data_IF_361255643109
#
_entry.id   IF_361255643109
#
_cell.length_a   1.000
_cell.length_b   1.000
_cell.length_c   1.000
_cell.angle_alpha   90.00
_cell.angle_beta   90.00
_cell.angle_gamma   90.00
#
_symmetry.space_group_name_H-M   'P 1'
#
loop_
_entity.id
_entity.type
_entity.pdbx_description
1 polymer ?
#
# COMPACT_ATOMS: atom_id res chain seq x y z
N UNK A 1 -6.36 -23.98 -30.49
CA UNK A 1 -5.20 -23.38 -29.29
C UNK A 1 -5.33 -24.45 -28.14
N UNK A 2 -4.37 -24.84 -27.33
CA UNK A 2 -3.74 -25.67 -26.39
C UNK A 2 -3.99 -24.46 -25.47
N UNK A 3 -5.13 -24.99 -24.03
CA UNK A 3 -5.17 -23.80 -22.98
C UNK A 3 -3.71 -23.12 -22.64
N UNK A 4 -2.93 -24.03 -22.60
CA UNK A 4 -1.18 -23.36 -21.80
C UNK A 4 -0.72 -22.71 -23.34
N UNK A 5 -1.22 -22.69 -24.51
CA UNK A 5 -0.56 -21.68 -25.55
C UNK A 5 -1.30 -20.37 -25.12
N UNK A 6 -2.69 -20.39 -24.80
CA UNK A 6 -3.59 -19.48 -24.85
C UNK A 6 -2.73 -18.24 -23.50
N UNK A 7 -2.65 -18.94 -22.30
CA UNK A 7 -1.84 -18.60 -21.03
C UNK A 7 -0.59 -18.21 -21.68
N UNK A 8 0.28 -18.52 -21.99
CA UNK A 8 1.74 -17.78 -22.53
C UNK A 8 1.10 -15.90 -23.45
N UNK A 9 0.01 -16.73 -24.26
CA UNK A 9 0.11 -15.30 -25.20
C UNK A 9 -0.32 -14.65 -24.53
N UNK A 10 -1.61 -14.67 -23.39
CA UNK A 10 -1.80 -13.72 -22.40
C UNK A 10 -0.53 -13.07 -21.58
N UNK A 11 0.08 -13.87 -21.24
CA UNK A 11 1.09 -13.77 -20.29
C UNK A 11 2.28 -12.62 -21.15
N UNK A 12 2.71 -13.10 -21.86
CA UNK A 12 3.55 -12.33 -22.93
C UNK A 12 2.94 -10.84 -23.56
N UNK A 13 1.76 -10.70 -23.97
CA UNK A 13 0.92 -9.82 -24.10
C UNK A 13 0.79 -8.69 -22.58
N UNK A 14 0.47 -9.21 -21.58
CA UNK A 14 0.46 -8.45 -20.14
C UNK A 14 2.33 -7.48 -20.25
N UNK A 15 3.15 -8.75 -20.30
CA UNK A 15 4.58 -8.33 -19.86
C UNK A 15 5.21 -7.43 -20.76
N UNK A 16 4.65 -7.71 -22.27
CA UNK A 16 5.09 -6.44 -22.76
C UNK A 16 4.68 -4.87 -22.74
N UNK A 17 3.29 -4.97 -22.59
CA UNK A 17 2.81 -3.92 -22.44
C UNK A 17 2.65 -3.21 -20.89
N UNK A 18 3.48 -3.72 -19.89
CA UNK A 18 3.91 -3.22 -18.89
C UNK A 18 4.94 -2.39 -19.25
N UNK A 19 6.37 -3.50 -19.85
CA UNK A 19 7.63 -2.88 -20.03
C UNK A 19 7.41 -1.53 -21.06
N UNK A 20 6.60 -1.39 -22.12
CA UNK A 20 5.55 -0.20 -22.85
C UNK A 20 5.48 0.41 -21.82
N UNK A 21 5.41 0.78 -20.90
CA UNK A 21 5.22 1.74 -19.52
C UNK A 21 3.27 1.91 -19.72
N UNK A 22 2.88 1.13 -20.54
CA UNK A 22 1.27 1.22 -20.36
C UNK A 22 0.64 1.25 -19.13
N UNK A 23 -0.36 2.02 -18.91
CA UNK A 23 -1.35 1.99 -17.08
C UNK A 23 -1.72 0.26 -17.29
N UNK A 24 -1.42 0.11 -15.80
CA UNK A 24 -2.00 -1.54 -15.57
C UNK A 24 -3.08 -1.84 -15.66
N UNK A 25 -4.23 -0.66 -15.51
CA UNK A 25 -5.48 -1.18 -15.51
C UNK A 25 -5.85 -1.31 -17.00
N UNK A 26 -5.08 -0.35 -18.07
CA UNK A 26 -5.54 -0.78 -19.64
C UNK A 26 -4.69 -2.56 -20.24
N UNK A 27 -3.80 -2.66 -19.05
CA UNK A 27 -2.84 -3.47 -19.60
C UNK A 27 -3.80 -4.61 -19.38
N UNK A 28 -4.64 -4.96 -18.04
CA UNK A 28 -5.03 -5.93 -17.44
C UNK A 28 -6.56 -6.04 -17.98
N UNK A 29 -6.93 -5.13 -18.53
CA UNK A 29 -8.42 -5.28 -19.24
C UNK A 29 -8.06 -5.67 -20.72
N UNK A 30 -7.01 -4.96 -21.30
CA UNK A 30 -6.63 -5.90 -22.93
C UNK A 30 -6.40 -6.96 -22.77
N UNK A 31 -5.34 -7.38 -21.56
CA UNK A 31 -5.39 -9.15 -21.60
C UNK A 31 -6.51 -10.12 -21.06
N UNK A 32 -7.38 -9.58 -20.00
CA UNK A 32 -8.58 -9.95 -20.30
C UNK A 32 -9.86 -10.02 -21.02
N UNK A 33 -9.90 -9.48 -22.35
CA UNK A 33 -10.54 -8.85 -23.43
C UNK A 33 -9.86 -10.12 -24.19
N UNK A 34 -8.14 -10.26 -24.69
CA UNK A 34 -7.58 -11.20 -25.62
C UNK A 34 -7.78 -12.57 -25.03
N UNK A 35 -7.93 -13.11 -23.84
CA UNK A 35 -7.83 -14.12 -23.41
C UNK A 35 -9.39 -14.64 -23.48
N UNK A 36 -10.13 -13.75 -23.42
CA UNK A 36 -11.13 -14.35 -23.93
C UNK A 36 -12.15 -14.09 -25.31
N UNK A 37 -11.44 -13.63 -25.88
CA UNK A 37 -11.34 -13.88 -27.86
C UNK A 37 -10.68 -15.27 -28.31
N UNK A 38 -9.68 -15.13 -27.37
CA UNK A 38 -9.24 -16.42 -27.66
C UNK A 38 -9.27 -17.97 -26.88
N UNK A 39 -10.07 -17.73 -26.08
CA UNK A 39 -11.12 -18.86 -25.15
C UNK A 39 -12.74 -19.13 -25.82
N UNK A 40 -13.22 -18.39 -25.99
CA UNK A 40 -14.28 -18.28 -26.26
C UNK A 40 -14.68 -17.73 -27.55
N UNK A 41 -14.26 -16.98 -28.03
CA UNK A 41 -14.55 -16.10 -29.39
C UNK A 41 -14.77 -14.52 -29.29
N UNK A 42 -15.19 -14.02 -30.23
CA UNK A 42 -15.38 -12.47 -30.54
C UNK A 42 -16.76 -12.05 -30.29
N UNK A 43 -17.79 -13.22 -30.48
CA UNK A 43 -19.38 -13.20 -30.33
C UNK A 43 -19.89 -12.81 -29.18
N UNK A 44 -18.64 -13.28 -28.35
CA UNK A 44 -19.38 -12.95 -26.64
C UNK A 44 -18.86 -11.96 -26.09
N UNK A 45 -17.96 -11.36 -26.63
CA UNK A 45 -17.53 -10.13 -25.93
C UNK A 45 -18.32 -9.19 -25.98
N UNK A 46 -19.30 -8.41 -27.12
CA UNK A 46 -20.63 -8.05 -26.68
C UNK A 46 -21.31 -8.21 -25.13
N UNK A 47 -21.54 -9.54 -25.28
CA UNK A 47 -22.34 -9.56 -24.41
C UNK A 47 -21.57 -9.64 -22.72
N UNK A 48 -20.46 -10.02 -22.34
CA UNK A 48 -19.60 -9.91 -21.60
C UNK A 48 -19.24 -8.22 -21.47
N UNK A 49 -18.70 -7.47 -22.07
CA UNK A 49 -18.82 -6.17 -21.76
C UNK A 49 -19.62 -5.49 -21.18
N UNK A 50 -21.33 -5.50 -22.76
CA UNK A 50 -22.71 -5.18 -21.91
C UNK A 50 -22.99 -5.79 -20.20
N UNK A 51 -23.36 -6.50 -20.53
CA UNK A 51 -24.31 -7.17 -19.23
C UNK A 51 -23.24 -7.46 -18.03
N UNK A 52 -22.20 -8.18 -18.13
CA UNK A 52 -21.58 -8.62 -17.40
C UNK A 52 -20.29 -7.30 -16.18
N UNK A 53 -20.16 -6.61 -16.76
CA UNK A 53 -19.74 -5.55 -16.56
C UNK A 53 -20.43 -4.61 -15.37
N UNK A 54 -22.11 -4.57 -15.98
CA UNK A 54 -22.31 -3.83 -15.35
C UNK A 54 -22.99 -4.48 -13.99
N UNK A 55 -23.28 -5.85 -14.10
CA UNK A 55 -23.60 -6.77 -13.34
C UNK A 55 -22.17 -7.03 -11.99
N UNK A 56 -21.53 -6.95 -12.74
CA UNK A 56 -20.08 -6.61 -11.76
C UNK A 56 -20.26 -5.39 -11.12
N UNK A 57 -20.50 -4.14 -11.46
CA UNK A 57 -20.56 -3.12 -11.31
C UNK A 57 -21.35 -2.47 -9.73
N UNK A 58 -22.78 -3.39 -10.22
CA UNK A 58 -24.05 -3.53 -9.53
C UNK A 58 -24.09 -4.45 -8.53
N UNK A 59 -22.85 -5.07 -8.26
CA UNK A 59 -22.55 -6.26 -6.66
C UNK A 59 -22.94 -5.44 -5.26
N UNK A 60 -24.23 -5.31 -4.63
CA UNK A 60 -23.96 -4.83 -3.36
C UNK A 60 -23.70 -4.87 -2.64
N UNK A 61 -22.23 -5.70 -2.19
CA UNK A 61 -21.00 -5.64 -1.33
C UNK A 61 -19.85 -4.43 -2.03
N UNK A 62 -19.70 -3.86 -3.61
CA UNK A 62 -19.14 -3.09 -4.01
C UNK A 62 -19.46 -1.52 -3.35
N UNK A 63 -20.64 -1.37 -2.99
CA UNK A 63 -21.35 -0.25 -2.89
C UNK A 63 -20.81 0.07 -1.04
N UNK A 64 -19.99 -0.57 -0.32
CA UNK A 64 -19.06 -0.75 0.34
C UNK A 64 -17.88 0.07 0.25
N UNK A 65 -16.96 0.34 -0.97
CA UNK A 65 -16.22 1.01 -1.55
C UNK A 65 -16.11 2.42 -2.07
N UNK A 66 -16.90 3.03 -1.84
CA UNK A 66 -17.26 4.14 -2.13
C UNK A 66 -17.41 5.21 -0.83
N UNK A 67 -18.33 4.14 -0.39
CA UNK A 67 -18.44 4.60 1.54
C UNK A 67 -17.39 4.30 1.98
N UNK A 68 -16.13 3.47 2.10
CA UNK A 68 -15.02 3.23 2.27
C UNK A 68 -14.12 3.99 2.33
N UNK A 69 -14.00 4.25 0.99
CA UNK A 69 -13.32 5.88 0.78
C UNK A 69 -13.47 7.11 1.38
N UNK A 70 -14.50 7.60 0.81
CA UNK A 70 -15.75 8.77 1.74
C UNK A 70 -14.91 8.77 2.97
N UNK A 71 -15.14 7.63 3.78
CA UNK A 71 -14.29 7.52 5.34
C UNK A 71 -12.87 7.68 5.73
N UNK A 72 -12.39 7.31 4.96
CA UNK A 72 -11.20 7.18 4.41
C UNK A 72 -10.32 8.90 4.48
N UNK A 73 -11.40 9.63 3.49
CA UNK A 73 -10.85 10.49 2.99
C UNK A 73 -11.49 11.88 4.45
N UNK A 74 -12.56 11.55 4.80
CA UNK A 74 -12.85 12.67 5.83
C UNK A 74 -11.93 12.15 7.21
N UNK A 75 -11.28 10.87 7.45
CA UNK A 75 -10.52 10.47 8.46
C UNK A 75 -9.18 11.56 8.01
N UNK A 76 -8.90 11.28 7.23
CA UNK A 76 -7.21 11.92 6.60
C UNK A 76 -7.53 13.50 6.54
N UNK A 77 -8.46 13.98 6.19
CA UNK A 77 -8.70 15.69 6.20
C UNK A 77 -8.85 15.89 7.68
N UNK A 78 -9.25 14.87 8.83
CA UNK A 78 -9.80 15.26 9.77
C UNK A 78 -8.19 15.54 10.75
N UNK A 79 -7.78 15.06 10.34
CA UNK A 79 -5.87 15.00 11.29
C UNK A 79 -5.42 14.02 11.56
N UNK A 80 -6.38 12.45 11.57
CA UNK A 80 -6.13 11.74 12.34
C UNK A 80 -4.76 10.56 12.18
N UNK A 81 -4.45 11.46 11.17
CA UNK A 81 -3.05 10.25 10.71
C UNK A 81 -1.78 11.13 11.68
N UNK A 82 -2.10 12.85 11.49
CA UNK A 82 -1.06 13.36 12.27
C UNK A 82 -1.52 13.16 14.17
N UNK A 83 -2.80 13.19 14.55
CA UNK A 83 -3.03 12.55 16.29
C UNK A 83 -2.23 11.47 16.48
N UNK A 84 -2.51 10.53 15.49
CA UNK A 84 -2.07 8.98 15.85
C UNK A 84 -0.51 9.05 16.24
N UNK A 85 0.53 9.81 14.98
CA UNK A 85 1.86 10.03 15.00
C UNK A 85 2.55 10.55 15.99
N UNK A 86 1.44 12.20 16.62
CA UNK A 86 1.79 12.52 17.51
C UNK A 86 1.91 11.79 19.22
N UNK A 87 1.01 10.98 19.07
CA UNK A 87 0.58 10.01 19.94
C UNK A 87 1.84 9.14 20.02
N UNK A 88 2.37 8.30 19.21
CA UNK A 88 3.45 7.34 18.79
C UNK A 88 4.17 8.17 19.65
N UNK A 89 5.03 9.76 18.70
CA UNK A 89 5.88 10.44 19.03
C UNK A 89 6.17 10.35 20.87
N UNK A 90 4.83 10.92 21.41
CA UNK A 90 4.99 11.05 22.86
C UNK A 90 5.46 9.78 23.78
N UNK A 91 4.54 9.03 23.01
CA UNK A 91 4.76 7.78 23.78
C UNK A 91 6.33 7.28 23.77
N UNK A 92 7.07 7.29 22.79
CA UNK A 92 8.51 7.17 22.56
C UNK A 92 9.39 7.90 23.41
N UNK A 93 9.23 8.82 24.13
CA UNK A 93 9.79 9.59 25.01
C UNK A 93 11.32 9.85 24.31
N UNK A 94 10.91 10.70 22.86
CA UNK A 94 12.08 11.02 22.25
C UNK A 94 13.28 10.08 22.37
N UNK A 95 13.49 8.93 22.48
CA UNK A 95 14.46 7.89 22.18
C UNK A 95 14.01 7.47 20.45
N UNK A 96 15.48 7.17 20.17
CA UNK A 96 15.49 6.42 18.90
C UNK A 96 14.60 5.22 18.61
N UNK A 97 15.21 4.40 18.66
CA UNK A 97 14.44 3.01 18.86
C UNK A 97 13.12 2.64 18.84
N UNK A 98 12.49 3.40 20.14
CA UNK A 98 10.83 3.30 20.23
C UNK A 98 10.23 4.19 19.30
N UNK A 99 10.82 5.14 19.10
CA UNK A 99 10.21 6.61 17.69
C UNK A 99 10.18 5.45 16.34
N UNK A 100 10.89 4.97 16.54
CA UNK A 100 10.85 3.80 14.69
C UNK A 100 9.88 2.55 14.87
N UNK A 101 9.75 2.14 16.55
CA UNK A 101 8.45 1.34 16.47
C UNK A 101 7.14 1.84 16.11
N UNK A 102 7.32 3.10 16.69
CA UNK A 102 6.15 4.18 17.03
C UNK A 102 5.69 4.00 15.27
N UNK A 103 6.48 4.74 14.58
CA UNK A 103 6.27 4.50 12.90
C UNK A 103 5.97 3.81 12.45
N UNK A 104 6.36 2.34 12.90
CA UNK A 104 5.60 1.25 12.15
C UNK A 104 4.35 0.77 12.75
N UNK A 105 3.79 1.31 13.84
CA UNK A 105 2.79 0.96 14.82
C UNK A 105 1.62 1.99 14.03
N UNK A 106 2.37 2.88 14.09
CA UNK A 106 0.93 4.33 13.40
C UNK A 106 1.08 4.26 11.53
N UNK A 107 2.20 3.64 10.91
CA UNK A 107 2.04 3.38 9.82
C UNK A 107 1.01 1.97 9.50
N UNK A 108 1.33 0.92 10.14
CA UNK A 108 0.06 0.10 10.51
C UNK A 108 -1.65 0.58 10.61
N UNK A 109 -1.44 1.32 11.69
CA UNK A 109 -3.08 2.12 11.71
C UNK A 109 -3.58 2.64 11.00
N UNK A 110 -2.70 3.69 9.91
CA UNK A 110 -3.10 4.30 9.17
C UNK A 110 -3.34 3.37 8.03
N UNK A 111 -3.58 2.53 7.77
CA UNK A 111 -3.95 0.79 6.42
C UNK A 111 -5.64 0.98 7.33
N UNK A 112 -6.08 0.71 8.39
CA UNK A 112 -7.31 1.18 8.62
C UNK A 112 -7.93 2.47 8.63
N UNK A 113 -7.34 3.47 8.10
CA UNK A 113 -7.94 4.30 7.54
C UNK A 113 -7.75 4.72 6.30
N UNK A 114 -6.47 4.49 5.56
CA UNK A 114 -6.42 5.05 4.07
C UNK A 114 -6.71 3.66 2.90
N UNK A 115 -6.55 2.60 3.62
CA UNK A 115 -6.97 1.50 2.72
C UNK A 115 -5.56 1.23 1.49
N UNK A 116 -4.64 2.03 1.78
CA UNK A 116 -3.70 2.48 0.33
C UNK A 116 -2.42 2.68 0.98
N UNK A 117 -1.90 1.35 0.99
CA UNK A 117 -0.24 1.85 0.81
C UNK A 117 0.47 2.75 0.79
N UNK A 118 0.39 3.13 -0.89
CA UNK A 118 1.46 4.13 -0.80
C UNK A 118 0.90 5.06 -0.76
N UNK A 119 -0.45 5.89 -0.40
CA UNK A 119 -0.80 7.42 0.08
C UNK A 119 -0.64 6.91 1.78
N UNK A 120 -0.63 5.97 2.51
CA UNK A 120 -0.15 6.24 3.81
C UNK A 120 2.06 5.96 3.99
N UNK A 121 2.29 5.30 2.84
CA UNK A 121 3.67 6.03 2.95
C UNK A 121 4.50 6.98 2.65
N UNK A 122 3.57 8.06 2.00
CA UNK A 122 3.52 9.51 1.31
C UNK A 122 3.33 10.04 2.59
N UNK A 123 2.31 9.66 3.20
CA UNK A 123 2.01 10.54 4.41
C UNK A 123 2.91 10.10 5.55
N UNK A 124 3.00 9.15 5.67
CA UNK A 124 4.23 9.05 6.90
C UNK A 124 5.46 9.46 6.84
N UNK A 125 5.98 9.44 5.40
CA UNK A 125 7.71 9.79 5.11
C UNK A 125 7.41 11.35 5.26
N UNK A 126 6.37 12.23 5.03
CA UNK A 126 6.49 13.62 5.60
C UNK A 126 5.91 13.66 7.10
N UNK A 127 5.38 13.39 7.47
CA UNK A 127 5.27 13.43 9.00
C UNK A 127 6.37 12.69 10.06
N UNK A 128 6.79 11.63 9.28
CA UNK A 128 7.87 10.73 9.91
C UNK A 128 9.47 11.04 9.65
N UNK A 129 9.50 11.07 8.90
CA UNK A 129 10.98 11.10 8.52
C UNK A 129 11.67 12.23 8.81
N UNK A 130 11.40 13.74 8.95
CA UNK A 130 11.71 14.61 9.88
C UNK A 130 12.34 14.17 11.36
N UNK A 131 11.27 13.92 12.09
CA UNK A 131 11.67 13.47 13.58
C UNK A 131 12.33 12.14 13.65
N UNK A 132 12.52 11.10 12.55
CA UNK A 132 13.63 10.22 12.69
C UNK A 132 14.91 10.44 12.49
N UNK A 133 15.09 11.77 11.44
CA UNK A 133 16.21 12.56 11.06
C UNK A 133 16.65 13.38 12.35
N UNK A 134 15.79 13.82 13.00
CA UNK A 134 16.17 14.65 14.38
C UNK A 134 17.01 13.56 15.62
N UNK A 135 16.57 12.53 15.47
CA UNK A 135 16.91 11.66 16.32
C UNK A 135 17.86 10.86 16.18
N UNK A 136 18.91 10.96 14.84
CA UNK A 136 19.73 10.47 14.22
C UNK A 136 19.71 9.43 13.22
N UNK A 137 18.68 9.15 12.76
CA UNK A 137 18.77 8.46 11.74
C UNK A 137 18.92 8.98 10.54
N UNK A 138 19.86 8.06 9.50
CA UNK A 138 19.68 9.02 7.94
C UNK A 138 18.50 8.97 7.11
N UNK A 139 18.67 10.33 6.87
CA UNK A 139 17.73 10.44 5.67
C UNK A 139 17.02 9.29 4.78
N UNK A 140 17.97 8.62 4.23
CA UNK A 140 17.51 7.06 3.86
C UNK A 140 17.25 6.23 4.44
N UNK A 141 17.75 5.75 5.42
CA UNK A 141 16.90 5.14 6.50
C UNK A 141 15.74 5.37 6.65
N UNK A 142 15.31 6.83 7.80
CA UNK A 142 13.86 7.49 7.93
C UNK A 142 13.21 7.36 6.57
N UNK A 143 13.19 7.71 5.49
CA UNK A 143 12.16 7.44 4.37
C UNK A 143 11.47 5.91 4.23
N UNK A 144 12.82 5.11 4.27
CA UNK A 144 12.59 3.59 3.88
C UNK A 144 11.52 3.45 4.81
N UNK A 145 12.10 3.47 6.30
CA UNK A 145 11.19 2.64 7.57
C UNK A 145 9.86 3.16 7.19
N UNK A 146 9.62 4.53 7.00
CA UNK A 146 7.94 5.15 6.52
C UNK A 146 7.68 4.71 5.28
N UNK A 147 8.35 4.39 4.44
CA UNK A 147 7.70 3.45 3.17
C UNK A 147 6.67 2.35 3.45
N UNK A 148 7.79 1.54 4.30
CA UNK A 148 8.11 0.19 4.73
C UNK A 148 6.84 -0.07 5.68
N UNK A 149 6.86 0.58 6.53
CA UNK A 149 5.51 0.70 7.37
C UNK A 149 4.60 0.93 7.10
N UNK A 150 4.32 2.39 6.25
CA UNK A 150 3.13 2.76 5.49
C UNK A 150 2.67 1.44 4.78
N UNK A 151 3.17 0.51 3.94
CA UNK A 151 2.82 -0.77 2.71
C UNK A 151 2.45 -1.72 3.58
N UNK A 152 2.51 -1.54 5.11
CA UNK A 152 1.75 -2.45 6.06
C UNK A 152 -0.05 -2.02 6.00
N UNK A 153 -0.05 -0.74 5.81
CA UNK A 153 -1.43 -0.26 5.51
C UNK A 153 -2.56 -1.23 4.04
N UNK A 154 -1.62 -1.90 3.37
CA UNK A 154 -2.62 -2.43 2.73
C UNK A 154 -2.84 -3.99 3.43
N UNK A 155 -2.26 -4.11 3.75
CA UNK A 155 -2.48 -5.49 4.68
C UNK A 155 -3.45 -5.65 6.06
N UNK A 156 -3.39 -4.68 6.68
CA UNK A 156 -4.01 -4.26 7.70
C UNK A 156 -5.20 -4.35 7.38
N UNK A 157 -6.52 -4.87 8.31
CA UNK A 157 -8.00 -4.75 7.59
C UNK A 157 -8.02 -3.02 8.82
N UNK A 158 -9.05 -2.46 8.05
CA UNK A 158 -9.94 -2.38 6.96
C UNK A 158 -8.93 -2.19 5.45
N UNK A 159 -8.92 -3.18 4.40
CA UNK A 159 -7.80 -3.28 3.37
C UNK A 159 -8.87 -2.83 2.63
N UNK A 160 -8.88 -1.95 1.55
CA UNK A 160 -9.42 -1.50 0.33
C UNK A 160 -9.46 -2.64 -0.78
N UNK A 161 -8.33 -3.11 -0.83
CA UNK A 161 -8.06 -4.39 -1.81
C UNK A 161 -8.58 -5.94 -1.14
N UNK A 162 -8.56 -5.47 0.17
CA UNK A 162 -9.49 -7.17 0.74
C UNK A 162 -10.72 -6.75 0.56
N UNK A 163 -11.82 -5.82 0.22
CA UNK A 163 -12.74 -5.64 -0.20
C UNK A 163 -13.41 -5.58 -1.28
N UNK A 164 -12.84 -5.26 -1.69
CA UNK A 164 -12.65 -5.44 -3.47
C UNK A 164 -12.94 -7.26 -3.99
N UNK A 165 -11.55 -7.60 -3.24
CA UNK A 165 -11.36 -9.20 -3.85
C UNK A 165 -12.57 -10.32 -2.88
N UNK A 166 -12.95 -9.59 -1.89
CA UNK A 166 -14.29 -10.40 -1.20
C UNK A 166 -15.35 -9.97 -1.56
N UNK A 167 -15.91 -9.10 -2.35
CA UNK A 167 -16.80 -8.85 -3.12
C UNK A 167 -16.63 -9.58 -4.69
N UNK A 168 -15.76 -9.56 -4.99
CA UNK A 168 -15.52 -10.41 -6.87
C UNK A 168 -15.55 -11.79 -6.69
N UNK A 169 -14.57 -12.13 -5.69
CA UNK A 169 -14.38 -13.90 -5.27
C UNK A 169 -15.78 -14.40 -4.60
N UNK A 170 -17.02 -13.43 -4.17
CA UNK A 170 -17.76 -13.55 -3.61
C UNK A 170 -17.39 -14.75 -1.86
N UNK A 171 -16.67 -13.46 -1.57
CA UNK A 171 -15.86 -14.65 -0.14
C UNK A 171 -16.34 -13.69 1.15
N UNK A 172 -16.78 -13.98 2.06
CA UNK A 172 -17.53 -12.72 3.22
C UNK A 172 -16.18 -12.33 3.88
N UNK A 173 -16.34 -10.98 3.49
CA UNK A 173 -15.45 -9.82 3.50
C UNK A 173 -14.33 -10.12 5.38
N UNK A 174 -15.64 -9.91 6.24
CA UNK A 174 -15.22 -10.33 7.08
C UNK A 174 -14.07 -11.21 8.03
N UNK A 175 -13.99 -12.21 6.85
CA UNK A 175 -13.39 -13.61 6.84
C UNK A 175 -12.06 -13.24 6.80
N UNK A 176 -12.06 -12.39 5.32
CA UNK A 176 -10.52 -11.79 5.04
C UNK A 176 -10.20 -10.56 6.38
N UNK A 177 -10.79 -9.97 6.61
CA UNK A 177 -10.09 -9.27 8.00
C UNK A 177 -9.50 -10.00 8.61
N UNK A 178 -10.40 -11.11 9.67
CA UNK A 178 -9.90 -12.14 10.68
C UNK A 178 -8.25 -12.60 10.39
N UNK A 179 -8.73 -13.36 8.91
CA UNK A 179 -7.58 -13.73 8.31
C UNK A 179 -6.17 -13.27 8.16
N UNK A 180 -6.51 -11.85 7.98
CA UNK A 180 -5.04 -11.07 7.58
C UNK A 180 -4.42 -10.44 9.34
N UNK A 181 -5.44 -10.59 10.18
CA UNK A 181 -4.71 -9.93 11.35
C UNK A 181 -3.35 -10.38 11.54
N UNK A 182 -3.28 -12.14 11.73
CA UNK A 182 -2.36 -13.01 11.62
C UNK A 182 -0.81 -12.87 10.92
N UNK A 183 -1.02 -12.72 9.46
CA UNK A 183 0.07 -12.53 8.65
C UNK A 183 0.47 -10.73 8.80
N UNK A 184 -0.32 -9.87 9.38
CA UNK A 184 -0.55 -8.45 9.47
C UNK A 184 0.82 -8.59 10.92
N UNK A 185 0.24 -8.80 12.00
CA UNK A 185 0.94 -8.72 13.34
C UNK A 185 2.75 -9.13 12.98
N UNK A 186 2.78 -10.21 12.08
CA UNK A 186 4.25 -11.32 12.04
C UNK A 186 4.61 -9.95 11.74
N UNK A 187 3.70 -9.71 10.18
CA UNK A 187 5.13 -8.46 9.54
C UNK A 187 5.76 -7.13 10.49
N UNK A 188 4.19 -6.64 11.22
CA UNK A 188 4.72 -5.99 12.34
C UNK A 188 6.18 -6.36 13.09
N UNK A 189 6.00 -7.78 13.99
CA UNK A 189 6.90 -7.93 14.72
C UNK A 189 8.18 -7.95 13.82
N UNK A 190 8.60 -8.55 12.48
CA UNK A 190 9.50 -8.66 11.60
C UNK A 190 9.84 -7.44 11.30
N UNK A 191 9.31 -6.51 11.02
CA UNK A 191 9.69 -4.83 10.89
C UNK A 191 10.43 -4.36 12.14
N UNK A 192 10.06 -4.82 13.35
CA UNK A 192 10.11 -4.08 14.64
C UNK A 192 11.68 -5.02 15.00
N UNK A 193 11.81 -6.24 14.54
CA UNK A 193 12.97 -6.89 14.88
C UNK A 193 14.01 -6.68 13.80
N UNK A 194 13.74 -6.18 12.45
CA UNK A 194 14.61 -5.54 11.14
C UNK A 194 14.87 -4.31 11.80
N UNK A 195 14.13 -3.29 12.54
CA UNK A 195 14.41 -2.30 13.23
C UNK A 195 15.30 -2.13 13.94
N UNK A 196 15.19 -3.25 15.06
CA UNK A 196 16.38 -3.41 15.77
C UNK A 196 17.65 -3.60 15.29
N UNK A 197 18.00 -4.76 14.70
CA UNK A 197 18.82 -4.99 13.89
C UNK A 197 19.96 -4.74 12.80
N UNK A 198 19.18 -3.58 12.58
CA UNK A 198 19.70 -2.85 11.37
C UNK A 198 19.77 -0.99 11.22
N UNK A 199 18.70 -0.60 12.68
CA UNK A 199 18.85 0.64 12.85
C UNK A 199 20.23 1.39 13.59
N UNK A 200 20.77 0.68 14.49
CA UNK A 200 22.27 0.41 15.07
C UNK A 200 23.53 0.44 14.08
N UNK A 201 23.33 -0.39 12.99
CA UNK A 201 24.53 -0.89 12.34
C UNK A 201 24.92 0.70 11.35
N UNK A 202 24.32 1.75 11.43
CA UNK A 202 24.53 2.79 10.16
C UNK A 202 25.41 4.29 11.17
N UNK A 203 25.43 4.05 12.21
CA UNK A 203 26.41 4.99 13.03
C UNK A 203 27.57 5.53 12.19
N UNK A 204 27.94 4.12 11.52
CA UNK A 204 29.64 4.54 10.82
C UNK A 204 29.75 5.05 9.79
N UNK A 205 29.09 5.73 8.61
CA UNK A 205 29.56 4.99 7.03
C UNK A 205 28.75 6.74 6.74
N UNK A 206 28.33 7.70 7.53
CA UNK A 206 28.23 9.13 6.75
C UNK A 206 28.82 10.20 7.38
N UNK A 207 29.97 10.27 7.53
CA UNK A 207 30.80 11.53 7.90
C UNK A 207 31.20 11.66 6.73
N UNK A 208 30.70 13.10 5.50
CA UNK A 208 30.82 13.35 4.88
C UNK A 208 30.61 14.24 4.26
N UNK A 209 29.44 14.75 4.29
CA UNK A 209 28.29 15.34 3.98
C UNK A 209 27.99 16.81 5.09
N UNK A 210 28.92 17.54 5.89
CA UNK A 210 28.17 18.86 6.14
C UNK A 210 26.68 19.62 5.60
N UNK A 211 25.89 19.90 6.14
CA UNK A 211 25.01 20.96 5.45
C UNK A 211 25.62 21.45 4.78
N UNK A 212 25.53 21.78 3.71
CA UNK A 212 25.76 23.05 2.99
C UNK A 212 25.08 24.13 3.19
N UNK A 213 25.51 25.30 3.68
CA UNK A 213 25.48 26.26 3.80
C UNK A 213 24.53 27.33 3.12
N UNK A 214 23.13 27.73 3.01
CA UNK A 214 22.43 28.75 2.13
C UNK A 214 23.23 29.29 1.97
N UNK A 215 23.74 30.22 0.63
CA UNK A 215 24.57 31.14 1.12
C UNK A 215 23.65 32.39 1.66
N UNK A 216 24.67 33.51 1.92
CA UNK A 216 23.55 34.68 2.44
C UNK A 216 22.73 35.37 1.70
N UNK A 217 21.44 35.59 1.61
CA UNK A 217 20.95 36.56 0.89
C UNK A 217 20.90 38.09 1.43
N UNK A 218 21.89 38.25 0.37
CA UNK A 218 22.34 40.29 0.26
C UNK A 218 20.99 40.65 -0.85
#
# INVERSE_FOLDING_TARGET
>A
MSNTQIIWIVLAWFAAFLVLGQNVATVLFGAGMLGIVLVVGVDVLGGILGSDTFYTASIYSLSIVPLYLLMAQLLLRGGVIRDLFAVGHRLSGYRRFPLGVATIVTGSLLGAVSGSGAASSASLASLASPELEKLGYTRRFSLSLSAVAGSLSAIIPPSLIMIIYGSLASVPIGHLFIGAIGPGLLCIAIYIICLRLFGDLREGAVDGQAPEQAPPSG
#
